data_IF_593301147753
#
_entry.id   IF_593301147753
#
_cell.length_a   1.000
_cell.length_b   1.000
_cell.length_c   1.000
_cell.angle_alpha   90.00
_cell.angle_beta   90.00
_cell.angle_gamma   90.00
#
_symmetry.space_group_name_H-M   'P 1'
#
loop_
_entity.id
_entity.type
_entity.pdbx_description
1 polymer ?
#
# COMPACT_ATOMS: atom_id res chain seq x y z
N UNK A 1 -15.63 9.13 -0.94
CA UNK A 1 -14.68 9.76 -0.86
C UNK A 1 -15.11 11.42 -1.18
N UNK A 2 -14.45 12.38 -0.68
CA UNK A 2 -14.71 13.63 -1.73
C UNK A 2 -13.46 13.64 -2.75
N UNK A 3 -13.22 13.99 -4.10
CA UNK A 3 -12.57 14.59 -5.10
C UNK A 3 -10.76 14.94 -4.35
N UNK A 4 -10.89 15.69 -3.17
CA UNK A 4 -10.13 16.94 -2.93
C UNK A 4 -9.27 15.75 -2.05
N UNK A 5 -9.73 14.83 -1.09
CA UNK A 5 -9.38 14.01 -0.51
C UNK A 5 -8.82 12.73 -0.94
N UNK A 6 -9.39 12.59 -2.62
CA UNK A 6 -9.13 11.24 -3.33
C UNK A 6 -7.63 12.20 -4.04
N UNK A 7 -7.45 13.41 -4.34
CA UNK A 7 -6.37 13.90 -4.60
C UNK A 7 -5.34 13.98 -4.11
N UNK A 8 -5.54 14.36 -2.89
CA UNK A 8 -4.42 14.84 -2.10
C UNK A 8 -3.74 13.08 -1.46
N UNK A 9 -4.35 11.86 -1.45
CA UNK A 9 -3.76 10.92 -1.20
C UNK A 9 -2.95 10.17 -2.50
N UNK A 10 -3.48 10.86 -3.68
CA UNK A 10 -2.45 10.62 -5.14
C UNK A 10 -1.81 11.80 -4.78
N UNK A 11 -1.25 12.35 -4.36
CA UNK A 11 -0.26 13.42 -4.86
C UNK A 11 0.87 13.23 -3.63
N UNK A 12 0.56 12.52 -2.53
CA UNK A 12 1.32 12.30 -1.60
C UNK A 12 1.95 10.91 -1.55
N UNK A 13 1.12 9.78 -2.51
CA UNK A 13 1.72 8.64 -2.83
C UNK A 13 2.97 9.04 -3.95
N UNK A 14 1.97 9.73 -4.81
CA UNK A 14 3.29 10.25 -6.00
C UNK A 14 4.98 11.03 -5.32
N UNK A 15 4.42 11.96 -5.08
CA UNK A 15 5.72 12.55 -4.23
C UNK A 15 6.76 11.48 -3.59
N UNK A 16 5.99 10.38 -2.38
CA UNK A 16 6.83 9.39 -2.04
C UNK A 16 7.60 8.37 -3.39
N UNK A 17 7.08 7.95 -4.42
CA UNK A 17 7.64 7.14 -5.40
C UNK A 17 8.31 8.47 -6.36
N UNK A 18 8.21 9.11 -6.35
CA UNK A 18 9.15 10.46 -7.38
C UNK A 18 10.70 10.59 -6.76
N UNK A 19 10.56 11.15 -5.33
CA UNK A 19 11.83 11.55 -4.32
C UNK A 19 12.88 10.38 -4.25
N UNK A 20 11.86 8.99 -3.44
CA UNK A 20 13.24 8.08 -3.05
C UNK A 20 13.01 6.84 -3.57
N UNK A 21 12.88 6.61 -5.09
CA UNK A 21 12.57 5.00 -5.77
C UNK A 21 13.74 5.70 -7.29
N UNK A 22 14.91 5.08 -7.47
CA UNK A 22 15.71 4.87 -8.67
C UNK A 22 14.72 4.92 -10.12
N UNK A 23 15.47 5.17 -10.93
CA UNK A 23 14.40 4.70 -12.20
C UNK A 23 14.26 3.51 -12.69
N UNK A 24 15.10 2.67 -12.70
CA UNK A 24 14.93 1.27 -12.56
C UNK A 24 13.56 0.37 -11.64
N UNK A 25 13.89 0.73 -10.96
CA UNK A 25 12.42 0.49 -9.32
C UNK A 25 10.97 0.94 -10.05
N UNK A 26 11.43 2.00 -10.52
CA UNK A 26 9.97 2.83 -11.39
C UNK A 26 9.46 1.72 -12.60
N UNK A 27 10.09 1.25 -13.11
CA UNK A 27 9.85 0.87 -14.17
C UNK A 27 9.18 -0.46 -13.73
N UNK A 28 10.31 -1.62 -13.06
CA UNK A 28 9.61 -2.48 -12.20
C UNK A 28 8.12 -2.33 -11.57
N UNK A 29 8.22 -1.66 -10.81
CA UNK A 29 6.45 -0.94 -9.78
C UNK A 29 5.64 -1.06 -10.84
N UNK A 30 6.43 -0.08 -11.80
CA UNK A 30 4.91 -0.20 -13.27
C UNK A 30 4.53 -1.30 -13.43
N UNK A 31 5.50 -2.61 -14.06
CA UNK A 31 4.86 -3.81 -14.18
C UNK A 31 4.05 -4.52 -13.18
N UNK A 32 4.75 -4.39 -11.94
CA UNK A 32 3.62 -4.60 -10.63
C UNK A 32 2.64 -4.12 -10.13
N UNK A 33 2.58 -2.59 -10.80
CA UNK A 33 1.31 -2.00 -11.02
C UNK A 33 -0.15 -2.34 -11.80
N UNK A 34 0.38 -3.22 -13.01
CA UNK A 34 -0.78 -4.21 -13.46
C UNK A 34 -1.10 -5.41 -12.87
N UNK A 35 -0.19 -5.49 -11.98
CA UNK A 35 -0.98 -6.88 -11.71
C UNK A 35 -1.96 -6.20 -9.64
N UNK A 36 -1.56 -5.33 -9.82
CA UNK A 36 -2.36 -4.07 -8.76
C UNK A 36 -3.94 -4.10 -9.03
N UNK A 37 -4.00 -3.63 -10.44
CA UNK A 37 -5.00 -3.19 -11.20
C UNK A 37 -5.71 -4.47 -11.28
N UNK A 38 -5.26 -6.03 -11.32
CA UNK A 38 -6.26 -7.51 -11.43
C UNK A 38 -6.34 -8.02 -9.77
N UNK A 39 -6.05 -6.44 -9.30
CA UNK A 39 -6.31 -7.16 -7.40
C UNK A 39 -7.48 -6.68 -7.24
N UNK A 40 -8.47 -7.69 -6.58
CA UNK A 40 -9.83 -8.41 -6.01
C UNK A 40 -9.51 -7.93 -4.74
N UNK A 41 -10.57 -6.82 -4.54
CA UNK A 41 -10.76 -6.86 -2.75
C UNK A 41 -10.85 -8.00 -2.72
N UNK A 42 -12.33 -8.87 -3.08
CA UNK A 42 -12.81 -9.39 -2.25
C UNK A 42 -12.09 -10.84 -2.41
N UNK A 43 -11.06 -10.88 -2.63
CA UNK A 43 -9.72 -12.00 -2.62
C UNK A 43 -8.87 -11.86 -1.18
N UNK A 44 -9.88 -10.69 -0.48
CA UNK A 44 -8.89 -10.82 0.43
C UNK A 44 -9.58 -11.44 2.05
N UNK A 45 -9.30 -12.19 3.06
CA UNK A 45 -9.91 -11.57 4.52
C UNK A 45 -10.85 -10.98 4.88
N UNK A 46 -12.12 -11.13 5.13
CA UNK A 46 -13.43 -10.25 5.73
C UNK A 46 -12.28 -9.31 6.52
N UNK A 47 -11.30 -9.82 7.54
CA UNK A 47 -10.94 -8.96 8.90
C UNK A 47 -9.88 -8.07 8.13
N UNK A 48 -9.65 -8.68 6.84
CA UNK A 48 -8.27 -7.00 5.97
C UNK A 48 -9.12 -5.88 5.15
N UNK A 49 -10.28 -6.72 4.55
CA UNK A 49 -11.46 -5.35 4.43
C UNK A 49 -11.92 -4.57 4.76
N UNK A 50 -12.26 -5.10 6.23
CA UNK A 50 -12.65 -3.92 7.56
C UNK A 50 -11.69 -3.20 8.61
N UNK A 51 -10.38 -3.69 7.92
CA UNK A 51 -9.20 -3.12 8.74
C UNK A 51 -9.03 -1.64 8.36
N UNK A 52 -8.99 -0.93 8.99
CA UNK A 52 -8.24 0.54 8.85
C UNK A 52 -6.89 0.86 8.71
N UNK A 53 -6.27 1.37 7.68
CA UNK A 53 -4.78 1.92 7.70
C UNK A 53 -4.38 2.09 8.79
N UNK A 54 -4.54 2.49 9.96
CA UNK A 54 -4.15 2.72 11.39
C UNK A 54 -4.43 1.74 12.05
N UNK A 55 -5.18 0.50 12.02
CA UNK A 55 -4.76 -1.02 12.42
C UNK A 55 -4.41 -1.81 11.85
N UNK A 56 -3.84 -1.82 10.33
CA UNK A 56 -3.31 -2.33 9.61
C UNK A 56 -1.50 -1.64 9.74
N UNK A 57 -0.96 -0.66 10.19
CA UNK A 57 -0.16 -0.46 10.50
C UNK A 57 0.30 -0.96 11.50
N UNK A 58 -0.60 -0.88 12.64
CA UNK A 58 -0.40 -1.33 14.18
C UNK A 58 -0.13 -2.69 14.03
N UNK A 59 -0.88 -3.33 13.77
CA UNK A 59 -0.69 -5.07 13.76
C UNK A 59 0.50 -5.53 12.64
N UNK A 60 0.97 -4.81 11.48
CA UNK A 60 2.07 -5.22 11.03
C UNK A 60 3.07 -4.36 11.95
N UNK A 61 3.48 -3.60 13.07
CA UNK A 61 4.28 -3.17 13.56
C UNK A 61 4.55 -4.23 14.82
N UNK A 62 3.76 -4.73 15.32
CA UNK A 62 3.65 -5.80 16.52
C UNK A 62 4.18 -7.31 15.82
N UNK A 63 3.60 -7.48 14.85
CA UNK A 63 4.05 -8.73 13.75
C UNK A 63 5.63 -8.99 13.62
N UNK A 64 6.04 -7.37 13.74
CA UNK A 64 7.74 -7.17 12.97
C UNK A 64 8.12 -7.34 14.39
N UNK A 65 7.64 -6.51 15.60
CA UNK A 65 8.46 -6.59 17.09
C UNK A 65 8.37 -8.01 17.34
N UNK A 66 7.16 -8.89 17.78
CA UNK A 66 6.87 -10.60 18.23
C UNK A 66 7.50 -11.48 17.24
N UNK A 67 8.36 -10.63 15.96
CA UNK A 67 9.19 -11.86 14.83
C UNK A 67 7.87 -12.36 14.53
N UNK A 68 6.55 -12.76 14.50
CA UNK A 68 5.45 -13.37 13.09
C UNK A 68 5.66 -12.91 11.84
N UNK A 69 6.11 -11.55 11.80
CA UNK A 69 6.51 -11.42 10.34
C UNK A 69 7.87 -10.82 10.02
N UNK A 70 8.31 -11.99 9.28
CA UNK A 70 9.76 -11.68 8.57
C UNK A 70 9.68 -11.09 7.38
N UNK A 71 9.96 -9.86 7.31
CA UNK A 71 10.10 -9.56 5.63
C UNK A 71 11.58 -8.83 5.58
#
# INVERSE_FOLDING_TARGET
>A
MKKKEENEILEHISQKFEDDVPGIVKMLVRKKIGKFQSFDVESLPESLRTCTVEELIDIVKKGLESGKLNI
#
